data_IF_764202699583
#
_entry.id   IF_764202699583
#
_cell.length_a   1.000
_cell.length_b   1.000
_cell.length_c   1.000
_cell.angle_alpha   90.00
_cell.angle_beta   90.00
_cell.angle_gamma   90.00
#
_symmetry.space_group_name_H-M   'P 1'
#
loop_
_entity.id
_entity.type
_entity.pdbx_description
1 polymer ?
#
# COMPACT_ATOMS: atom_id res chain seq x y z
N UNK A 1 -29.79 -81.76 30.37
CA UNK A 1 -29.22 -82.42 29.60
C UNK A 1 -29.06 -81.82 28.00
N UNK A 2 -27.49 -81.51 27.60
CA UNK A 2 -27.37 -81.75 25.98
C UNK A 2 -28.13 -81.09 24.86
N UNK A 3 -27.26 -80.23 24.30
CA UNK A 3 -26.18 -80.20 23.60
C UNK A 3 -26.13 -78.99 22.29
N UNK A 4 -24.72 -78.61 22.33
CA UNK A 4 -24.42 -77.64 21.14
C UNK A 4 -24.73 -78.01 20.04
N UNK A 5 -24.60 -77.35 18.81
CA UNK A 5 -23.76 -76.46 18.35
C UNK A 5 -24.30 -74.77 17.85
N UNK A 6 -23.51 -74.20 16.96
CA UNK A 6 -21.93 -74.23 16.46
C UNK A 6 -21.65 -72.46 16.17
N UNK A 7 -20.59 -72.45 15.70
CA UNK A 7 -19.61 -71.04 14.79
C UNK A 7 -20.12 -70.39 13.89
N UNK A 8 -20.48 -69.02 13.87
CA UNK A 8 -19.44 -68.23 12.85
C UNK A 8 -19.97 -66.65 13.29
N UNK A 9 -18.41 -65.98 13.49
CA UNK A 9 -17.99 -65.30 12.45
C UNK A 9 -18.50 -63.51 12.53
N UNK A 10 -17.61 -62.86 12.84
CA UNK A 10 -17.61 -61.37 12.02
C UNK A 10 -18.72 -60.64 12.90
N UNK A 11 -18.32 -59.78 13.92
CA UNK A 11 -18.08 -58.44 14.66
C UNK A 11 -17.22 -57.29 14.30
N UNK A 12 -16.31 -56.96 13.73
CA UNK A 12 -16.08 -55.42 13.57
C UNK A 12 -16.42 -54.25 13.32
N UNK A 13 -17.45 -53.48 14.16
CA UNK A 13 -17.64 -52.34 13.69
C UNK A 13 -16.75 -51.62 13.60
N UNK A 14 -16.38 -50.58 12.29
CA UNK A 14 -15.71 -49.41 11.98
C UNK A 14 -16.68 -48.72 11.43
N UNK A 15 -17.58 -47.77 12.08
CA UNK A 15 -18.33 -46.98 11.56
C UNK A 15 -18.04 -45.60 11.00
N UNK A 16 -18.01 -45.78 9.25
CA UNK A 16 -17.69 -44.56 8.36
C UNK A 16 -18.32 -43.18 9.11
N UNK A 17 -17.83 -42.23 9.77
CA UNK A 17 -18.34 -40.63 9.63
C UNK A 17 -17.64 -40.06 8.05
N UNK A 18 -18.32 -40.02 6.86
CA UNK A 18 -17.79 -39.17 5.76
C UNK A 18 -17.95 -37.86 6.99
N UNK A 19 -16.48 -37.29 6.97
CA UNK A 19 -15.75 -35.87 7.45
C UNK A 19 -15.80 -35.28 5.88
N UNK A 20 -16.84 -34.29 5.27
CA UNK A 20 -16.52 -33.83 4.10
C UNK A 20 -15.72 -32.31 4.04
N UNK A 21 -14.78 -32.72 4.95
CA UNK A 21 -13.53 -31.10 5.01
C UNK A 21 -13.27 -31.17 3.74
N UNK A 22 -13.76 -30.35 2.75
CA UNK A 22 -12.32 -30.24 1.77
C UNK A 22 -11.81 -28.74 2.11
N UNK A 23 -10.42 -29.25 2.44
CA UNK A 23 -9.35 -28.26 2.64
C UNK A 23 -8.85 -27.67 1.08
N UNK A 24 -9.58 -26.85 1.14
CA UNK A 24 -8.82 -25.16 0.69
C UNK A 24 -7.76 -25.05 0.99
N UNK A 25 -6.74 -25.90 0.55
CA UNK A 25 -5.63 -25.81 0.69
C UNK A 25 -5.05 -24.31 0.45
N UNK A 26 -5.18 -23.20 1.14
CA UNK A 26 -4.46 -21.83 0.67
C UNK A 26 -3.10 -22.20 0.23
N UNK A 27 -3.06 -21.00 -0.77
CA UNK A 27 -1.65 -20.63 -1.53
C UNK A 27 -0.51 -20.96 -0.10
N UNK A 28 0.13 -21.60 -0.17
CA UNK A 28 1.64 -21.35 0.56
C UNK A 28 2.38 -20.68 0.05
N UNK A 29 1.97 -19.44 0.64
CA UNK A 29 2.83 -17.89 0.31
C UNK A 29 4.45 -18.66 0.77
N UNK A 30 5.14 -17.77 -0.90
CA UNK A 30 6.54 -18.57 -0.85
C UNK A 30 7.39 -17.40 -0.07
N UNK A 31 7.57 -18.25 1.27
CA UNK A 31 9.06 -17.32 2.17
C UNK A 31 10.05 -18.66 1.99
N UNK A 32 10.77 -18.49 0.31
CA UNK A 32 11.73 -19.20 0.23
C UNK A 32 12.25 -18.77 -0.84
N UNK A 33 13.50 -18.56 -1.09
CA UNK A 33 14.50 -18.19 -0.25
C UNK A 33 14.68 -17.18 0.12
N UNK A 34 15.33 -16.42 1.18
CA UNK A 34 15.29 -14.74 1.48
C UNK A 34 16.27 -14.11 0.54
N UNK A 35 16.56 -14.80 -0.79
CA UNK A 35 17.84 -13.61 -1.69
C UNK A 35 16.87 -12.49 -2.38
N UNK A 36 17.29 -10.77 -1.57
CA UNK A 36 17.02 -9.96 -2.48
C UNK A 36 17.98 -9.67 -3.67
N UNK A 37 17.36 -9.44 -4.83
CA UNK A 37 17.81 -9.07 -6.01
C UNK A 37 18.85 -8.48 -5.97
N UNK A 38 20.11 -8.11 -6.48
CA UNK A 38 21.19 -6.79 -6.46
C UNK A 38 20.83 -5.84 -5.79
N UNK A 39 20.68 -5.01 -4.90
CA UNK A 39 20.51 -3.46 -4.84
C UNK A 39 21.57 -2.49 -5.32
N UNK A 40 20.66 -1.58 -6.01
CA UNK A 40 21.56 -0.10 -6.03
C UNK A 40 21.89 0.68 -4.69
N UNK A 41 22.99 1.20 -4.79
CA UNK A 41 23.55 2.64 -3.77
C UNK A 41 23.55 3.99 -4.07
N UNK A 42 23.14 4.49 -3.68
CA UNK A 42 23.99 5.79 -3.88
C UNK A 42 24.26 6.74 -2.58
N UNK A 43 25.01 7.65 -2.56
CA UNK A 43 25.45 8.23 -1.36
C UNK A 43 25.44 9.49 -1.84
N UNK A 44 24.40 10.18 -0.84
CA UNK A 44 24.22 11.91 -1.12
C UNK A 44 25.02 12.58 -0.50
N UNK A 45 24.92 14.47 -0.88
CA UNK A 45 26.07 14.92 -0.28
C UNK A 45 27.15 15.00 1.17
N UNK A 46 25.99 14.77 1.63
CA UNK A 46 26.67 14.30 3.05
C UNK A 46 27.48 13.41 3.71
N UNK A 47 27.44 12.09 2.76
CA UNK A 47 28.01 10.94 3.07
C UNK A 47 27.13 9.80 3.34
N UNK A 48 25.97 9.84 3.55
CA UNK A 48 24.97 8.90 3.78
C UNK A 48 24.82 8.12 2.48
N UNK A 49 24.82 6.48 2.62
CA UNK A 49 24.55 5.59 1.79
C UNK A 49 23.64 4.95 2.26
N UNK A 50 22.58 4.70 1.26
CA UNK A 50 21.45 3.95 1.17
C UNK A 50 21.29 2.94 -0.08
N UNK A 51 19.99 1.79 -0.20
CA UNK A 51 20.03 0.93 -0.87
C UNK A 51 18.68 0.81 -1.73
N UNK A 52 18.27 0.73 -2.84
CA UNK A 52 17.51 0.57 -3.78
C UNK A 52 17.12 -0.25 -4.72
N UNK A 53 16.03 -0.90 -5.30
CA UNK A 53 16.03 -1.48 -6.01
C UNK A 53 15.83 -0.84 -7.80
N UNK A 54 16.76 -1.15 -8.60
CA UNK A 54 16.82 -0.16 -9.51
C UNK A 54 16.11 -0.79 -10.63
N UNK A 55 14.17 -0.01 -10.52
CA UNK A 55 13.33 -0.46 -11.63
C UNK A 55 13.57 0.49 -13.16
N UNK A 56 15.02 0.71 -13.25
CA UNK A 56 15.33 1.84 -14.39
C UNK A 56 14.77 3.10 -14.83
N UNK A 57 13.62 3.54 -14.53
CA UNK A 57 12.71 4.75 -14.80
C UNK A 57 12.22 4.98 -13.36
N UNK A 58 12.71 4.58 -12.26
CA UNK A 58 12.32 4.99 -10.96
C UNK A 58 13.03 3.71 -9.82
N UNK A 59 13.36 4.77 -8.68
CA UNK A 59 14.06 3.19 -7.57
C UNK A 59 12.73 3.09 -6.89
N UNK A 60 13.10 1.53 -6.63
CA UNK A 60 12.36 0.56 -6.21
C UNK A 60 12.20 0.41 -4.37
N UNK A 61 11.54 0.01 -4.05
CA UNK A 61 11.52 0.15 -2.38
C UNK A 61 12.22 -1.45 -2.42
N UNK A 62 13.65 -1.87 -2.15
CA UNK A 62 13.93 -3.31 -2.13
C UNK A 62 13.53 -4.50 -1.43
N UNK A 63 11.99 -4.66 -1.56
CA UNK A 63 11.44 -5.87 -1.46
C UNK A 63 11.80 -7.25 -2.07
N UNK A 64 11.89 -8.86 -1.21
CA UNK A 64 12.23 -9.73 -2.15
C UNK A 64 10.94 -9.91 -2.86
N UNK A 65 11.61 -10.27 -4.23
CA UNK A 65 10.46 -9.78 -5.40
C UNK A 65 10.72 -11.54 -5.76
N UNK A 66 11.58 -12.70 -5.75
CA UNK A 66 12.17 -13.58 -6.11
C UNK A 66 13.84 -13.71 -6.69
N UNK A 67 14.15 -14.80 -6.63
CA UNK A 67 15.61 -14.92 -6.68
C UNK A 67 15.55 -15.11 -8.10
N UNK A 68 14.85 -15.21 -8.62
CA UNK A 68 14.76 -14.58 -10.55
C UNK A 68 14.72 -13.93 -11.22
N UNK A 69 14.11 -12.83 -10.43
CA UNK A 69 13.62 -11.36 -10.79
C UNK A 69 14.32 -10.51 -10.60
N UNK A 70 15.28 -9.55 -11.60
CA UNK A 70 15.42 -8.15 -11.05
C UNK A 70 14.57 -7.06 -11.23
N UNK A 71 14.30 -5.98 -10.42
CA UNK A 71 13.60 -5.05 -10.03
C UNK A 71 13.12 -4.25 -11.74
N UNK A 72 14.00 -4.57 -12.79
CA UNK A 72 13.52 -3.64 -13.98
C UNK A 72 12.40 -4.67 -14.66
N UNK A 73 12.63 -5.97 -14.08
CA UNK A 73 11.88 -7.38 -15.04
C UNK A 73 10.61 -7.11 -14.32
N UNK A 74 10.56 -7.03 -12.96
CA UNK A 74 9.51 -6.75 -11.69
C UNK A 74 8.49 -5.51 -12.25
N UNK A 75 9.23 -4.36 -12.59
CA UNK A 75 8.85 -3.25 -13.55
C UNK A 75 7.78 -3.65 -14.27
N UNK A 76 8.57 -3.88 -15.28
CA UNK A 76 7.99 -4.75 -16.66
C UNK A 76 7.06 -5.39 -16.65
N UNK A 77 7.02 -6.52 -15.24
CA UNK A 77 6.10 -7.50 -15.34
C UNK A 77 4.94 -6.44 -14.80
N UNK A 78 5.20 -5.62 -13.88
CA UNK A 78 3.52 -4.75 -13.54
C UNK A 78 3.09 -4.14 -14.92
N UNK A 79 3.94 -3.58 -15.40
CA UNK A 79 3.14 -2.67 -17.10
C UNK A 79 2.74 -3.75 -17.79
N UNK A 80 2.96 -4.99 -18.11
CA UNK A 80 2.68 -5.91 -18.66
C UNK A 80 1.53 -6.98 -17.91
N UNK A 81 1.08 -6.53 -17.17
CA UNK A 81 0.20 -7.43 -16.24
C UNK A 81 -1.52 -7.89 -16.92
N UNK A 82 -1.75 -8.37 -17.14
CA UNK A 82 -3.31 -8.80 -17.21
C UNK A 82 -4.28 -8.14 -16.25
N UNK A 83 -4.98 -7.25 -16.57
CA UNK A 83 -6.05 -6.66 -15.88
C UNK A 83 -7.76 -7.03 -15.98
N UNK A 84 -8.42 -7.11 -15.30
CA UNK A 84 -9.71 -7.77 -15.59
C UNK A 84 -10.68 -6.52 -15.42
N UNK A 85 -11.59 -6.66 -15.89
CA UNK A 85 -12.63 -5.48 -16.13
C UNK A 85 -13.18 -4.78 -15.04
N UNK A 86 -13.27 -5.75 -13.45
CA UNK A 86 -13.56 -5.61 -12.22
C UNK A 86 -12.53 -5.16 -11.20
N UNK A 87 -11.14 -4.88 -11.73
CA UNK A 87 -10.22 -4.87 -11.11
C UNK A 87 -11.09 -3.37 -10.57
N UNK A 88 -10.13 -3.16 -9.28
CA UNK A 88 -9.97 -1.36 -8.98
C UNK A 88 -8.30 -1.47 -8.25
N UNK A 89 -7.43 -0.55 -8.85
CA UNK A 89 -6.41 -0.46 -8.47
C UNK A 89 -5.95 1.29 -7.38
N UNK A 90 -5.17 0.87 -6.13
CA UNK A 90 -4.68 2.35 -5.50
C UNK A 90 -3.69 2.44 -5.90
N UNK A 91 -3.60 3.69 -6.36
CA UNK A 91 -1.84 4.14 -6.84
C UNK A 91 -1.91 5.50 -5.97
N UNK A 92 -0.31 5.67 -5.59
CA UNK A 92 0.08 6.20 -4.65
C UNK A 92 1.57 6.90 -4.16
N UNK A 93 1.87 7.82 -4.27
CA UNK A 93 3.06 7.85 -3.23
C UNK A 93 3.22 7.50 -2.09
N UNK A 94 4.70 6.77 -1.65
CA UNK A 94 4.90 6.69 -0.22
C UNK A 94 4.28 7.46 0.76
N UNK A 95 3.52 7.05 2.02
CA UNK A 95 3.21 8.02 2.69
C UNK A 95 2.17 8.85 2.62
N UNK A 96 1.14 9.22 1.80
CA UNK A 96 -0.36 9.43 0.80
C UNK A 96 -1.68 9.14 1.92
N UNK A 97 -1.12 7.68 2.69
CA UNK A 97 -2.51 7.52 3.33
C UNK A 97 -2.58 5.82 2.79
N UNK A 98 -2.37 5.20 1.94
CA UNK A 98 -2.21 3.83 1.32
C UNK A 98 -3.02 2.94 2.09
N UNK A 99 -2.33 3.00 2.81
CA UNK A 99 -3.15 1.42 4.49
C UNK A 99 -4.56 1.88 5.07
N UNK A 100 -4.74 3.54 5.04
CA UNK A 100 -6.29 3.69 5.43
C UNK A 100 -6.93 3.43 4.42
N UNK A 101 -6.67 4.15 2.98
CA UNK A 101 -7.33 3.64 1.75
C UNK A 101 -7.99 2.53 1.35
N UNK A 102 -6.49 2.00 1.85
CA UNK A 102 -6.60 0.00 1.16
C UNK A 102 -8.12 -0.75 2.25
N UNK A 103 -7.94 0.07 3.59
CA UNK A 103 -9.19 -0.72 4.85
C UNK A 103 -10.15 -0.28 4.06
N UNK A 104 -11.07 0.90 4.08
CA UNK A 104 -11.89 1.64 3.58
C UNK A 104 -12.47 1.02 2.46
N UNK A 105 -11.77 0.99 1.51
CA UNK A 105 -12.06 0.41 -0.16
C UNK A 105 -12.28 -1.08 0.37
N UNK A 106 -11.32 -2.23 0.83
CA UNK A 106 -11.33 -3.00 1.48
C UNK A 106 -13.15 -3.26 1.86
N UNK A 107 -13.32 -2.72 2.89
CA UNK A 107 -14.75 -2.56 3.63
C UNK A 107 -15.56 -2.51 2.45
N UNK A 108 -16.05 -0.94 1.67
CA UNK A 108 -16.78 -1.13 0.89
C UNK A 108 -17.02 -2.25 -0.15
N UNK A 109 -15.56 -2.86 -0.54
CA UNK A 109 -15.75 -3.72 -1.75
C UNK A 109 -16.72 -5.30 -1.15
N UNK A 110 -15.98 -5.11 0.48
CA UNK A 110 -16.61 -6.43 0.82
C UNK A 110 -18.71 -6.22 1.50
N UNK A 111 -18.52 -4.98 1.49
CA UNK A 111 -19.96 -4.22 2.50
C UNK A 111 -20.01 -4.43 3.84
N UNK A 112 -19.00 -4.53 4.76
CA UNK A 112 -18.89 -4.52 5.85
C UNK A 112 -17.52 -3.50 6.35
N UNK A 113 -18.32 -3.22 7.85
CA UNK A 113 -17.51 -2.14 8.64
C UNK A 113 -16.32 -2.85 9.63
N UNK A 114 -16.36 -4.63 9.72
CA UNK A 114 -15.72 -5.58 9.97
C UNK A 114 -14.14 -5.26 9.39
N UNK A 115 -13.12 -5.16 9.87
CA UNK A 115 -11.46 -5.32 9.75
C UNK A 115 -11.57 -6.63 8.87
N UNK A 116 -10.48 -6.75 8.14
CA UNK A 116 -9.86 -8.29 7.20
C UNK A 116 -8.59 -8.69 8.14
N UNK A 117 -8.14 -9.96 8.07
CA UNK A 117 -7.00 -10.76 8.57
C UNK A 117 -6.05 -10.90 6.66
N UNK A 118 -6.53 -10.00 5.86
CA UNK A 118 -6.76 -10.07 4.33
C UNK A 118 -4.89 -8.96 4.86
N UNK A 119 -3.67 -8.92 4.51
CA UNK A 119 -2.73 -8.15 4.41
C UNK A 119 -2.79 -7.06 3.46
N UNK A 120 -2.91 -6.11 3.00
CA UNK A 120 -2.10 -4.91 2.04
C UNK A 120 -1.19 -5.43 1.22
N UNK A 121 0.06 -5.89 1.83
CA UNK A 121 1.19 -6.62 1.59
C UNK A 121 1.30 -8.09 0.78
N UNK A 122 -0.28 -8.64 0.53
CA UNK A 122 -0.51 -10.08 -0.12
C UNK A 122 -1.41 -9.13 -1.53
N UNK A 123 -1.44 -7.96 -1.77
CA UNK A 123 -1.86 -7.22 -2.98
C UNK A 123 -1.39 -5.94 -3.54
N UNK A 124 0.03 -5.95 -2.92
CA UNK A 124 0.70 -4.67 -3.54
C UNK A 124 1.76 -5.39 -4.69
N UNK A 125 1.36 -4.36 -6.11
CA UNK A 125 2.24 -5.30 -7.04
C UNK A 125 4.02 -5.16 -6.81
N UNK A 126 4.19 -3.93 -6.13
CA UNK A 126 5.71 -3.97 -5.63
C UNK A 126 6.65 -4.47 -5.35
N UNK A 127 5.78 -5.78 -5.06
CA UNK A 127 6.23 -6.53 -3.82
C UNK A 127 5.85 -7.79 -4.01
N UNK A 128 4.44 -8.18 -4.76
CA UNK A 128 4.17 -9.56 -4.77
C UNK A 128 4.45 -9.83 -6.59
N UNK A 129 5.06 -11.00 -6.60
CA UNK A 129 5.30 -11.45 -8.57
C UNK A 129 3.66 -11.62 -9.08
N UNK A 130 3.41 -10.78 -10.00
CA UNK A 130 2.70 -11.02 -10.91
C UNK A 130 2.25 -11.71 -10.91
N UNK A 131 2.60 -12.96 -11.13
CA UNK A 131 1.62 -14.65 -11.26
C UNK A 131 1.13 -14.94 -10.13
N UNK A 132 1.59 -14.11 -8.85
CA UNK A 132 0.94 -14.85 -7.87
C UNK A 132 -0.63 -13.58 -7.80
N UNK A 133 -0.83 -12.85 -8.11
CA UNK A 133 -1.58 -11.46 -8.04
C UNK A 133 -2.38 -12.22 -9.27
N UNK A 134 -2.14 -13.25 -10.50
CA UNK A 134 -2.95 -13.79 -11.16
C UNK A 134 -4.23 -14.38 -10.49
N UNK A 135 -3.45 -15.24 -9.32
CA UNK A 135 -4.63 -16.45 -8.98
C UNK A 135 -5.43 -15.76 -8.37
N UNK A 136 -5.57 -14.72 -8.18
CA UNK A 136 -6.60 -13.95 -6.70
C UNK A 136 -7.56 -14.17 -7.43
N UNK A 137 -8.62 -14.22 -5.75
CA UNK A 137 -9.71 -14.06 -6.93
C UNK A 137 -10.69 -12.94 -7.02
N UNK A 138 -11.46 -12.74 -8.32
CA UNK A 138 -11.93 -11.15 -8.50
C UNK A 138 -13.33 -10.82 -7.58
N UNK A 139 -13.44 -9.92 -7.35
CA UNK A 139 -12.91 -8.64 -7.99
C UNK A 139 -11.25 -8.31 -7.16
N UNK A 140 -10.11 -7.79 -7.82
CA UNK A 140 -8.84 -7.98 -7.15
C UNK A 140 -8.69 -5.62 -6.69
N UNK A 141 -8.43 -6.15 -5.59
CA UNK A 141 -7.67 -4.51 -5.45
C UNK A 141 -6.72 -4.80 -5.48
N UNK A 142 -5.72 -4.08 -6.29
CA UNK A 142 -4.83 -4.01 -7.19
C UNK A 142 -3.85 -3.13 -6.25
N UNK A 143 -3.03 -2.37 -5.43
CA UNK A 143 -2.71 -1.42 -5.04
C UNK A 143 -0.79 -1.31 -5.60
N UNK A 144 -0.32 0.04 -5.34
CA UNK A 144 0.82 0.12 -6.15
C UNK A 144 1.00 1.52 -5.38
N UNK A 145 3.03 1.96 -5.67
CA UNK A 145 3.50 3.47 -5.51
C UNK A 145 4.04 3.37 -6.89
N UNK A 146 3.99 2.98 -7.96
CA UNK A 146 4.73 2.75 -9.26
C UNK A 146 4.11 4.13 -9.46
N UNK A 147 4.76 4.99 -10.23
CA UNK A 147 5.01 6.16 -10.96
C UNK A 147 3.93 6.07 -12.11
N UNK A 148 3.28 6.84 -12.75
CA UNK A 148 2.32 6.98 -13.69
C UNK A 148 2.43 6.04 -15.48
N UNK A 149 3.91 6.52 -15.44
CA UNK A 149 3.79 5.60 -16.65
C UNK A 149 4.56 4.11 -16.88
N UNK A 150 4.66 3.57 -15.29
CA UNK A 150 4.71 2.34 -14.77
C UNK A 150 3.55 1.51 -13.85
N UNK A 151 2.22 2.09 -14.70
CA UNK A 151 1.32 1.24 -14.52
C UNK A 151 0.87 0.16 -14.93
N UNK A 152 0.01 -0.60 -14.59
CA UNK A 152 -0.03 -1.54 -15.56
C UNK A 152 -1.41 -0.82 -16.98
N UNK A 153 -0.19 -1.42 -18.34
CA UNK A 153 -1.44 -0.76 -19.31
C UNK A 153 -2.45 -0.84 -19.66
N UNK A 154 -3.02 -2.31 -19.38
CA UNK A 154 -3.99 -2.30 -19.53
C UNK A 154 -5.41 -2.27 -18.77
N UNK A 155 -4.94 -0.99 -17.65
CA UNK A 155 -5.96 -0.59 -16.33
C UNK A 155 -6.49 0.49 -16.99
N UNK A 156 -5.49 1.65 -18.13
CA UNK A 156 -5.80 2.08 -18.83
C UNK A 156 -7.21 1.74 -20.33
N UNK A 157 -6.39 0.97 -21.20
CA UNK A 157 -7.23 0.35 -22.01
C UNK A 157 -8.40 0.04 -21.44
N UNK A 158 -9.00 -0.96 -20.33
CA UNK A 158 -10.10 -1.19 -19.72
C UNK A 158 -10.58 -0.04 -19.02
N UNK A 159 -10.61 0.77 -19.19
CA UNK A 159 -10.74 1.83 -18.02
C UNK A 159 -11.35 1.43 -16.71
N UNK A 160 -10.26 0.87 -15.96
CA UNK A 160 -10.78 0.11 -14.47
C UNK A 160 -10.75 1.57 -13.67
N UNK A 161 -11.21 0.91 -12.66
CA UNK A 161 -11.43 2.31 -11.21
C UNK A 161 -9.81 2.48 -10.64
N UNK A 162 -9.15 3.81 -10.58
CA UNK A 162 -8.17 4.14 -10.14
C UNK A 162 -8.51 5.03 -9.10
N UNK A 163 -8.14 4.95 -8.07
CA UNK A 163 -7.66 5.54 -6.85
C UNK A 163 -6.21 6.15 -6.59
N UNK A 164 -6.69 7.25 -7.37
CA UNK A 164 -4.82 8.20 -6.93
C UNK A 164 -4.76 8.78 -5.25
N UNK A 165 -3.74 8.55 -4.44
CA UNK A 165 -3.60 9.10 -3.09
C UNK A 165 -2.81 10.43 -3.27
N UNK A 166 -3.24 11.43 -2.71
CA UNK A 166 -3.01 12.68 -2.48
C UNK A 166 -2.41 13.16 -1.23
N UNK A 167 -1.51 14.07 -1.00
CA UNK A 167 -1.26 14.33 0.31
C UNK A 167 -0.28 15.55 0.67
N UNK A 168 -0.23 16.59 1.85
CA UNK A 168 0.39 17.79 1.47
C UNK A 168 2.36 17.28 1.38
N UNK A 169 3.13 17.77 0.54
CA UNK A 169 4.16 16.77 0.61
C UNK A 169 5.42 17.36 1.40
N UNK A 170 4.89 18.30 2.57
CA UNK A 170 5.88 18.50 3.63
C UNK A 170 5.76 17.20 4.72
N UNK A 171 4.18 16.91 4.87
CA UNK A 171 3.55 16.01 5.96
C UNK A 171 3.91 14.22 5.21
N UNK A 172 4.46 14.37 4.10
CA UNK A 172 4.85 12.88 3.51
C UNK A 172 6.29 12.93 3.64
N UNK A 173 6.87 14.06 3.46
CA UNK A 173 9.17 14.35 3.48
C UNK A 173 9.01 13.36 5.07
N UNK A 174 8.23 14.10 6.09
CA UNK A 174 8.10 13.58 7.44
C UNK A 174 7.24 12.31 7.95
N UNK A 175 6.46 12.20 7.37
CA UNK A 175 6.02 11.04 7.58
C UNK A 175 6.92 9.38 6.98
N UNK A 176 7.53 9.70 5.68
CA UNK A 176 8.74 8.90 4.75
C UNK A 176 9.71 8.62 5.82
N UNK A 177 10.12 9.97 6.16
CA UNK A 177 11.39 9.86 6.72
C UNK A 177 11.27 8.91 8.22
N UNK A 178 10.27 8.74 8.98
CA UNK A 178 10.25 8.42 9.92
C UNK A 178 9.55 6.83 9.79
N UNK A 179 9.17 6.57 8.38
CA UNK A 179 8.93 5.13 8.28
C UNK A 179 10.11 4.13 7.57
N UNK A 180 10.93 4.93 7.28
CA UNK A 180 12.12 4.27 6.76
C UNK A 180 13.47 4.45 8.09
N UNK A 181 13.58 5.45 8.74
CA UNK A 181 14.75 5.70 9.59
C UNK A 181 14.78 4.93 11.20
N UNK A 182 13.66 4.24 11.26
CA UNK A 182 13.73 4.10 12.48
C UNK A 182 12.78 2.76 12.80
N UNK A 183 12.50 1.66 11.55
CA UNK A 183 11.43 0.54 11.45
C UNK A 183 11.42 -0.08 10.00
N UNK A 184 12.94 -0.26 8.90
CA UNK A 184 12.60 -1.46 8.20
C UNK A 184 13.96 -1.44 7.97
N UNK A 185 14.69 -2.95 8.29
CA UNK A 185 16.23 -2.99 7.98
C UNK A 185 16.80 -3.70 6.93
N UNK A 186 16.31 -3.62 5.97
CA UNK A 186 17.06 -3.33 4.59
C UNK A 186 16.64 -1.84 3.64
N UNK A 187 15.84 -0.92 4.19
CA UNK A 187 15.52 0.06 3.75
C UNK A 187 15.67 1.60 4.46
N UNK A 188 16.79 1.19 5.52
CA UNK A 188 17.06 2.15 6.40
C UNK A 188 17.60 3.23 5.61
N UNK A 189 17.62 4.48 5.79
CA UNK A 189 17.95 6.03 5.62
C UNK A 189 18.96 6.39 6.77
N UNK A 190 20.20 6.96 6.92
CA UNK A 190 21.38 6.59 8.18
C UNK A 190 21.23 8.16 8.25
N UNK A 191 20.71 9.15 7.32
CA UNK A 191 21.49 10.20 7.97
C UNK A 191 20.15 11.48 8.87
N UNK A 192 20.29 12.48 9.22
CA UNK A 192 19.24 13.26 10.09
C UNK A 192 17.98 13.38 8.98
N UNK A 193 17.25 14.19 9.94
CA UNK A 193 15.99 14.39 8.98
C UNK A 193 16.45 15.73 7.78
N UNK A 194 17.19 16.36 8.19
CA UNK A 194 17.23 17.66 7.64
C UNK A 194 18.09 17.33 6.00
N UNK A 195 19.22 16.23 6.59
CA UNK A 195 20.08 15.40 5.36
C UNK A 195 18.94 14.28 4.47
N UNK A 196 18.07 14.10 4.94
CA UNK A 196 16.99 13.48 4.07
C UNK A 196 16.14 14.32 3.10
N UNK A 197 15.81 15.77 3.81
CA UNK A 197 14.99 16.60 3.02
C UNK A 197 15.84 17.07 2.09
N UNK A 198 17.25 17.52 1.81
CA UNK A 198 17.53 17.97 0.67
C UNK A 198 17.93 16.92 -0.27
N UNK A 199 18.11 15.49 -0.03
CA UNK A 199 18.02 15.01 -0.98
C UNK A 199 16.99 13.92 -1.53
N UNK A 200 16.13 14.21 -1.22
CA UNK A 200 14.42 14.07 -1.71
C UNK A 200 14.17 15.66 -2.89
N UNK A 201 14.50 16.30 -2.15
CA UNK A 201 14.59 18.22 -3.09
C UNK A 201 15.24 17.21 -4.23
N UNK A 202 16.71 17.32 -4.24
CA UNK A 202 17.83 17.28 -5.42
C UNK A 202 17.87 16.03 -6.02
N UNK A 203 17.88 15.26 -5.35
CA UNK A 203 17.48 13.72 -6.31
C UNK A 203 16.00 13.01 -5.81
N UNK A 204 15.51 13.15 -5.09
CA UNK A 204 14.60 11.72 -4.81
C UNK A 204 14.84 11.09 -4.02
N UNK A 205 13.98 10.47 -3.78
CA UNK A 205 13.90 8.91 -3.31
C UNK A 205 13.47 7.74 -3.55
N UNK A 206 12.90 6.88 -3.11
CA UNK A 206 12.35 5.79 -3.44
C UNK A 206 11.00 6.09 -4.10
N UNK A 207 10.81 5.40 -5.61
CA UNK A 207 9.81 6.17 -6.50
C UNK A 207 10.11 7.49 -7.30
N UNK A 208 11.64 7.56 -6.61
CA UNK A 208 11.74 8.87 -7.35
C UNK A 208 11.58 10.85 -6.70
N UNK A 209 11.38 11.40 -7.38
CA UNK A 209 11.55 12.46 -6.83
C UNK A 209 9.99 12.89 -6.65
N UNK A 210 9.68 13.43 -6.05
CA UNK A 210 8.16 13.73 -5.43
C UNK A 210 7.34 14.93 -5.98
N UNK A 211 7.54 15.47 -6.10
CA UNK A 211 7.04 16.81 -7.43
C UNK A 211 7.34 16.44 -8.92
N UNK A 212 8.48 15.32 -9.40
CA UNK A 212 7.80 15.29 -9.95
C UNK A 212 6.97 14.10 -10.59
N UNK A 213 6.69 12.76 -9.69
CA UNK A 213 5.66 11.92 -9.41
C UNK A 213 4.37 12.42 -8.78
N UNK A 214 3.82 13.67 -8.49
CA UNK A 214 2.84 14.16 -8.22
C UNK A 214 2.47 15.09 -9.96
N UNK A 215 3.41 15.76 -10.08
CA UNK A 215 2.82 16.37 -11.47
C UNK A 215 2.93 15.44 -12.94
N UNK A 216 3.37 14.06 -13.08
CA UNK A 216 3.62 12.92 -13.99
C UNK A 216 2.15 12.30 -13.84
N UNK A 217 1.63 12.35 -12.18
CA UNK A 217 0.42 11.92 -11.86
C UNK A 217 -0.59 12.59 -12.44
N UNK A 218 -0.81 13.92 -12.22
CA UNK A 218 -1.41 15.42 -12.70
C UNK A 218 -1.76 14.98 -14.08
N UNK A 219 -0.78 14.87 -14.49
CA UNK A 219 -0.55 14.96 -16.21
C UNK A 219 -0.91 13.99 -16.60
N UNK A 220 -0.75 12.10 -15.97
CA UNK A 220 -1.53 11.53 -16.56
C UNK A 220 -2.84 11.18 -16.64
N UNK A 221 -3.72 12.01 -15.11
CA UNK A 221 -5.15 12.13 -15.35
C UNK A 221 -5.36 12.74 -16.31
N UNK A 222 -4.85 14.13 -16.23
CA UNK A 222 -5.57 15.22 -17.60
C UNK A 222 -5.27 14.46 -19.32
N UNK A 223 -4.48 13.21 -19.52
CA UNK A 223 -4.24 12.96 -20.85
C UNK A 223 -5.02 11.31 -20.79
N UNK A 224 -6.30 11.31 -19.81
CA UNK A 224 -6.95 10.28 -19.65
C UNK A 224 -8.19 10.75 -19.37
N UNK A 225 -9.17 11.87 -19.67
CA UNK A 225 -10.28 12.17 -18.97
C UNK A 225 -11.04 11.12 -19.79
N UNK A 226 -11.20 9.84 -20.42
CA UNK A 226 -12.42 9.16 -20.25
C UNK A 226 -12.11 7.83 -19.40
N UNK A 227 -10.97 7.70 -18.49
CA UNK A 227 -10.61 6.98 -17.58
C UNK A 227 -10.99 7.36 -16.13
N UNK A 228 -11.67 6.53 -15.71
CA UNK A 228 -12.68 6.85 -14.24
C UNK A 228 -11.23 6.64 -13.35
N UNK A 229 -10.78 8.16 -12.62
CA UNK A 229 -9.48 8.13 -12.16
C UNK A 229 -10.27 9.05 -11.26
N UNK A 230 -10.34 8.60 -9.44
CA UNK A 230 -10.58 9.98 -8.49
C UNK A 230 -9.31 9.92 -7.65
N UNK A 231 -8.70 11.19 -7.65
CA UNK A 231 -8.35 11.38 -6.70
C UNK A 231 -9.10 12.42 -5.14
N UNK A 232 -8.04 11.30 -4.51
CA UNK A 232 -8.50 11.47 -3.31
C UNK A 232 -6.70 11.91 -1.93
N UNK A 233 -7.89 13.33 -1.88
CA UNK A 233 -6.54 14.27 -0.82
C UNK A 233 -7.04 13.09 0.37
N UNK A 234 -5.40 13.29 0.83
CA UNK A 234 -5.52 12.79 2.72
C UNK A 234 -5.78 13.46 3.40
N UNK A 235 -5.68 15.07 3.33
CA UNK A 235 -6.53 15.97 4.18
C UNK A 235 -7.69 16.72 4.07
N UNK A 236 -8.35 16.43 2.72
CA UNK A 236 -10.22 16.50 2.84
C UNK A 236 -10.52 15.03 3.55
N UNK A 237 -10.08 13.62 3.36
CA UNK A 237 -10.06 12.59 4.04
C UNK A 237 -9.86 12.89 5.50
N UNK A 238 -9.78 13.88 6.36
CA UNK A 238 -9.24 13.51 7.85
C UNK A 238 -9.82 15.20 8.05
N UNK A 239 -10.21 15.73 7.09
CA UNK A 239 -11.69 16.44 7.56
C UNK A 239 -13.21 16.07 7.63
N UNK A 240 -13.30 15.37 7.00
CA UNK A 240 -14.29 14.84 6.88
C UNK A 240 -14.34 13.48 6.42
N UNK A 241 -14.22 12.32 7.30
CA UNK A 241 -14.00 11.30 7.12
C UNK A 241 -15.08 10.66 6.45
N UNK A 242 -16.08 10.59 7.00
CA UNK A 242 -17.55 10.58 6.80
C UNK A 242 -17.79 10.58 5.18
N UNK A 243 -17.96 11.65 4.77
CA UNK A 243 -17.64 12.38 3.46
C UNK A 243 -16.79 11.50 2.20
N UNK A 244 -15.60 11.47 2.86
CA UNK A 244 -14.29 11.11 2.26
C UNK A 244 -14.96 9.72 2.00
N UNK A 245 -15.54 8.49 2.57
CA UNK A 245 -16.01 7.33 2.55
C UNK A 245 -17.26 7.29 1.45
N UNK A 246 -17.99 8.15 1.64
CA UNK A 246 -19.14 8.25 0.97
C UNK A 246 -19.05 8.29 -0.80
N UNK A 247 -17.83 9.65 -1.10
CA UNK A 247 -17.38 9.78 -2.14
C UNK A 247 -16.36 8.69 -2.64
N UNK A 248 -15.94 8.15 -1.84
CA UNK A 248 -15.53 6.57 -2.34
C UNK A 248 -16.50 5.72 -2.56
N UNK A 249 -17.50 5.10 -2.04
CA UNK A 249 -18.63 4.74 -2.03
C UNK A 249 -19.47 4.96 -3.80
N UNK A 250 -19.57 6.46 -3.76
CA UNK A 250 -20.35 6.65 -4.72
C UNK A 250 -19.31 6.17 -6.42
N UNK A 251 -17.52 6.84 -5.54
CA UNK A 251 -16.57 6.47 -7.29
C UNK A 251 -17.14 4.92 -7.32
N UNK A 252 -16.46 4.02 -6.65
CA UNK A 252 -16.24 2.65 -6.45
C UNK A 252 -17.91 2.11 -6.86
N UNK A 253 -18.65 2.51 -7.11
CA UNK A 253 -20.39 2.38 -6.74
C UNK A 253 -20.74 0.65 -6.56
N UNK A 254 -20.33 0.73 -5.40
CA UNK A 254 -20.31 -0.72 -4.64
C UNK A 254 -21.74 -0.56 -3.88
N UNK A 255 -22.31 0.93 -3.38
CA UNK A 255 -24.01 0.61 -3.09
C UNK A 255 -23.99 0.71 -1.87
N UNK A 256 -22.79 0.98 -0.59
CA UNK A 256 -23.35 0.75 0.66
C UNK A 256 -24.12 1.74 0.82
N UNK A 257 -25.22 1.80 1.98
CA UNK A 257 -25.46 3.15 2.33
C UNK A 257 -24.94 3.66 3.40
N UNK A 258 -25.51 5.12 3.53
CA UNK A 258 -25.01 5.69 4.37
C UNK A 258 -24.28 5.70 5.69
N UNK A 259 -25.90 5.17 6.23
CA UNK A 259 -25.09 4.26 7.48
C UNK A 259 -23.97 3.27 7.43
N UNK A 260 -23.14 2.78 6.34
CA UNK A 260 -22.53 1.54 6.32
C UNK A 260 -21.33 2.72 6.33
N UNK A 261 -22.09 3.58 5.21
CA UNK A 261 -20.06 4.51 5.11
C UNK A 261 -19.72 5.13 6.20
N UNK A 262 -20.96 5.70 7.64
CA UNK A 262 -20.46 6.23 8.55
C UNK A 262 -19.90 5.04 9.50
N UNK A 263 -20.15 4.20 9.38
CA UNK A 263 -19.47 3.15 9.81
C UNK A 263 -18.23 2.71 9.82
N UNK A 264 -18.13 2.44 8.77
CA UNK A 264 -16.29 2.42 8.01
C UNK A 264 -15.79 3.32 8.22
N UNK A 265 -16.12 4.67 8.46
CA UNK A 265 -15.13 5.95 8.56
C UNK A 265 -14.79 6.09 10.22
N UNK A 266 -16.00 5.41 11.44
CA UNK A 266 -15.73 5.36 12.38
C UNK A 266 -15.04 3.77 12.74
N UNK A 267 -14.97 2.91 11.98
CA UNK A 267 -13.99 1.90 12.57
C UNK A 267 -12.42 2.19 11.49
N UNK A 268 -12.56 3.12 10.82
CA UNK A 268 -11.17 3.00 10.04
C UNK A 268 -10.44 4.48 10.86
N UNK A 269 -11.06 5.09 12.08
CA UNK A 269 -10.78 5.83 12.42
C UNK A 269 -8.74 5.59 12.99
N UNK A 270 -8.28 6.18 13.11
CA UNK A 270 -6.81 6.24 13.07
C UNK A 270 -6.14 5.39 14.54
N UNK A 271 -6.84 5.77 15.73
CA UNK A 271 -6.29 4.65 16.43
C UNK A 271 -7.26 3.54 16.42
N UNK A 272 -8.59 3.04 16.31
CA UNK A 272 -8.94 1.83 16.18
C UNK A 272 -8.05 1.02 15.05
N UNK A 273 -7.68 1.59 14.05
CA UNK A 273 -7.03 1.01 12.85
C UNK A 273 -5.41 0.65 13.47
N UNK A 274 -4.99 1.50 14.02
CA UNK A 274 -3.72 1.58 14.57
C UNK A 274 -4.08 -0.47 15.84
N UNK A 275 -4.43 -0.07 16.79
CA UNK A 275 -4.48 -0.71 17.80
C UNK A 275 -4.69 -2.16 16.97
N UNK A 276 -5.74 -2.82 16.13
CA UNK A 276 -6.12 -3.75 15.40
C UNK A 276 -4.96 -4.18 14.58
N UNK A 277 -4.18 -2.93 13.87
CA UNK A 277 -3.38 -3.80 12.76
C UNK A 277 -1.42 -4.25 13.54
N UNK A 278 -1.79 -2.94 15.21
CA UNK A 278 -0.44 -3.31 15.57
C UNK A 278 -0.67 -4.89 16.71
N UNK A 279 -2.41 -4.83 16.93
CA UNK A 279 -2.33 -6.37 17.28
C UNK A 279 -2.68 -7.77 16.52
N UNK A 280 -2.97 -7.68 15.12
CA UNK A 280 -3.22 -8.45 14.41
C UNK A 280 -1.93 -8.96 13.28
N UNK A 281 -0.46 -8.10 13.52
CA UNK A 281 0.52 -8.62 13.16
C UNK A 281 1.33 -9.43 13.11
N UNK A 282 1.18 -10.24 11.99
CA UNK A 282 2.28 -11.79 11.59
C UNK A 282 3.86 -11.44 12.38
N UNK A 283 3.91 -12.69 12.97
CA UNK A 283 5.42 -11.86 13.30
C UNK A 283 7.02 -11.69 12.29
N UNK A 284 6.34 -12.38 10.89
CA UNK A 284 7.44 -12.24 10.01
C UNK A 284 7.45 -10.37 9.34
N UNK A 285 6.50 -9.82 10.03
CA UNK A 285 6.31 -8.38 9.83
C UNK A 285 6.52 -8.22 10.83
N UNK A 286 6.79 -8.22 11.71
CA UNK A 286 7.14 -7.75 13.53
C UNK A 286 8.87 -7.64 13.06
N UNK A 287 9.26 -8.75 12.32
CA UNK A 287 10.70 -8.85 12.31
C UNK A 287 11.28 -7.99 11.26
N UNK A 288 10.57 -7.07 10.76
CA UNK A 288 11.48 -6.65 9.38
C UNK A 288 11.80 -4.78 10.57
N UNK A 289 11.51 -5.04 11.42
CA UNK A 289 10.97 -3.97 12.57
C UNK A 289 11.96 -3.89 13.53
N UNK A 290 12.55 -2.87 13.96
CA UNK A 290 13.71 -2.49 15.12
C UNK A 290 12.81 -2.92 16.42
N UNK A 291 12.85 -3.28 17.49
CA UNK A 291 12.49 -4.06 18.63
C UNK A 291 11.29 -4.67 18.25
N UNK A 292 10.85 -5.33 16.90
CA UNK A 292 9.61 -5.82 16.60
C UNK A 292 8.69 -4.87 17.26
N UNK A 293 8.72 -3.80 16.42
CA UNK A 293 7.17 -2.54 17.08
C UNK A 293 7.39 -2.09 15.20
N UNK A 294 5.80 -2.05 15.42
CA UNK A 294 5.73 -1.83 13.98
C UNK A 294 5.61 -0.38 14.19
N UNK A 295 5.54 0.27 12.73
CA UNK A 295 5.91 1.91 12.61
C UNK A 295 4.79 2.56 11.58
N UNK A 296 3.75 2.07 11.42
CA UNK A 296 3.41 2.11 10.05
C UNK A 296 1.88 3.36 10.66
N UNK A 297 1.73 3.24 11.87
CA UNK A 297 0.46 3.64 12.55
C UNK A 297 1.62 5.09 13.60
N UNK A 298 1.91 6.25 13.00
CA UNK A 298 2.58 6.91 13.58
C UNK A 298 1.92 8.03 14.33
N UNK A 299 1.46 9.05 13.45
CA UNK A 299 0.34 10.01 14.10
C UNK A 299 -0.87 10.32 13.56
N UNK A 300 -0.54 9.87 12.25
CA UNK A 300 -1.69 10.31 10.99
C UNK A 300 -2.44 11.80 10.99
N UNK A 301 -1.70 12.66 11.25
CA UNK A 301 -2.52 14.00 11.21
C UNK A 301 -1.72 14.76 10.09
N UNK A 302 -2.71 16.04 9.97
CA UNK A 302 -2.13 17.23 9.20
C UNK A 302 -1.02 18.03 9.87
N UNK A 303 -0.59 18.96 9.38
CA UNK A 303 0.41 19.92 10.29
C UNK A 303 1.52 19.30 10.87
N UNK A 304 1.92 17.69 11.07
CA UNK A 304 2.86 17.58 11.28
C UNK A 304 4.57 18.14 11.12
N UNK A 305 4.80 18.03 9.81
CA UNK A 305 5.34 18.74 9.11
C UNK A 305 6.14 20.04 10.09
N UNK A 306 5.46 21.02 10.52
CA UNK A 306 5.76 21.61 11.83
C UNK A 306 6.57 21.41 13.20
N UNK A 307 6.62 20.52 13.22
CA UNK A 307 7.67 19.27 14.26
C UNK A 307 8.82 19.25 13.88
N UNK A 308 9.23 19.43 12.56
CA UNK A 308 10.47 18.82 12.08
C UNK A 308 11.12 20.35 10.99
N UNK A 309 10.15 20.91 10.78
CA UNK A 309 10.87 22.14 9.75
C UNK A 309 11.50 22.58 10.18
N UNK A 310 12.91 23.58 10.33
CA UNK A 310 13.14 24.58 10.72
C UNK A 310 12.28 25.90 9.84
N UNK A 311 12.68 26.89 10.09
CA UNK A 311 12.20 27.80 9.13
C UNK A 311 12.22 27.88 7.92
N UNK A 312 14.12 27.86 8.29
CA UNK A 312 15.10 28.07 6.91
C UNK A 312 14.44 26.49 5.77
N UNK A 313 14.25 25.33 6.13
CA UNK A 313 13.81 24.25 5.34
C UNK A 313 12.40 24.82 4.97
N UNK A 314 11.58 25.44 5.73
CA UNK A 314 10.31 25.90 5.16
C UNK A 314 9.88 27.27 3.63
N UNK A 315 11.15 27.61 4.48
CA UNK A 315 11.25 28.52 3.07
C UNK A 315 12.35 27.94 2.07
N UNK A 316 13.40 27.09 2.16
CA UNK A 316 13.29 26.56 0.69
C UNK A 316 12.41 25.56 0.26
N UNK A 317 11.53 24.84 0.36
CA UNK A 317 10.96 23.75 0.59
C UNK A 317 9.56 24.69 -0.45
N UNK A 318 8.92 26.22 0.58
CA UNK A 318 8.19 26.94 -0.70
C UNK A 318 8.71 27.73 -1.61
N UNK A 319 10.23 28.14 -1.62
CA UNK A 319 10.41 28.46 -3.07
C UNK A 319 10.55 27.44 -4.18
N UNK A 320 11.07 26.15 -3.86
CA UNK A 320 10.87 25.27 -5.22
C UNK A 320 9.84 24.46 -5.22
N UNK A 321 8.95 24.55 -4.50
CA UNK A 321 7.34 23.82 -4.65
C UNK A 321 6.74 24.60 -5.26
N UNK A 322 6.91 26.02 -5.58
CA UNK A 322 6.23 27.20 -6.06
C UNK A 322 6.85 27.45 -7.68
N UNK A 323 8.12 26.83 -7.72
CA UNK A 323 8.69 27.13 -8.79
C UNK A 323 8.41 25.53 -9.91
N UNK A 324 8.30 24.70 -8.82
CA UNK A 324 7.99 23.32 -9.80
C UNK A 324 6.51 22.67 -9.75
N UNK A 325 6.06 22.68 -8.72
CA UNK A 325 4.07 23.09 -8.49
C UNK A 325 3.45 23.71 -9.40
N UNK A 326 4.04 25.02 -10.09
CA UNK A 326 2.74 26.37 -10.01
C UNK A 326 2.04 25.32 -11.47
N UNK A 327 1.65 24.62 -11.81
CA UNK A 327 0.66 23.95 -12.55
C UNK A 327 0.13 22.81 -11.81
N UNK A 328 0.12 22.52 -10.40
CA UNK A 328 -0.40 22.27 -9.82
C UNK A 328 -1.88 22.29 -9.10
N UNK A 329 -2.51 21.54 -9.50
CA UNK A 329 -4.02 21.63 -9.41
C UNK A 329 -4.61 21.33 -7.56
N UNK A 330 -3.94 20.45 -7.00
CA UNK A 330 -4.22 20.21 -5.95
C UNK A 330 -4.00 21.29 -4.80
N UNK A 331 -4.88 21.57 -3.85
CA UNK A 331 -5.07 22.39 -3.37
C UNK A 331 -4.64 22.50 -1.72
N UNK A 332 -3.38 21.75 -1.20
CA UNK A 332 -3.21 21.22 0.44
C UNK A 332 -3.78 22.05 1.21
N UNK A 333 -4.18 21.56 2.03
CA UNK A 333 -4.09 22.17 3.61
C UNK A 333 -3.08 22.00 4.26
N UNK A 334 -2.18 22.50 4.66
CA UNK A 334 -0.53 22.04 5.53
C UNK A 334 -1.51 22.17 7.33
N UNK A 335 -2.72 22.81 7.76
CA UNK A 335 -3.23 22.50 8.90
C UNK A 335 -4.75 21.84 8.78
N UNK A 336 -4.95 21.35 9.69
CA UNK A 336 -7.03 21.50 9.92
C UNK A 336 -7.22 22.29 11.27
N UNK A 337 -6.46 23.36 11.23
CA UNK A 337 -6.82 24.36 12.92
C UNK A 337 -7.01 25.51 11.70
N UNK A 338 -7.83 25.77 12.37
CA UNK A 338 -8.73 27.01 11.44
C UNK A 338 -7.96 28.25 11.69
#
# INVERSE_FOLDING_TARGET
MATQPDVDQDIQRNGEKQEHEGERKRPKFPFGPTTFPRLAQLTDRFGNTFFFGNAGSFWHTPFPIGADNDYRTHAQNIMDMKIRPDDVMICSYPKTGLHWHNEIITMLLQKTAQFTDKQMGEYLLDRMPVPLIATLPSPRLLVTHVPFRSIPRQALEKKIKIIYLDRNPKDVLVSFYNHINKNILPFNYPGTFEHFFHLCLEVGYLYGDLFDYLMEWQKGIEAHPECPIYTSVFEDMKLNPFEGVKKLNEFLNTGCSDELCEQIAAACSFDKMKEYKDSTAKEHIRALFKDKKLGFYRKGDVGDWKNWFTVAMNEEFDADYKKRMSEYKTVYKYTLDD
#
